data_IF_166970834215
#
_entry.id   IF_166970834215
#
_cell.length_a   1.000
_cell.length_b   1.000
_cell.length_c   1.000
_cell.angle_alpha   90.00
_cell.angle_beta   90.00
_cell.angle_gamma   90.00
#
_symmetry.space_group_name_H-M   'P 1'
#
loop_
_entity.id
_entity.type
_entity.pdbx_description
1 polymer ?
#
# COMPACT_ATOMS: atom_id res chain seq x y z
N UNK A 1 56.94 4.43 1.60
CA UNK A 1 55.97 3.85 1.65
C UNK A 1 54.65 5.02 2.51
N UNK A 2 55.44 6.32 3.19
CA UNK A 2 54.35 6.92 4.03
C UNK A 2 53.44 7.63 3.55
N UNK A 3 53.92 8.19 2.17
CA UNK A 3 53.48 9.15 1.61
C UNK A 3 51.54 8.78 0.84
N UNK A 4 51.90 7.75 -0.07
CA UNK A 4 50.89 7.02 -0.20
C UNK A 4 49.92 6.64 0.49
N UNK A 5 50.17 5.96 1.61
CA UNK A 5 48.96 5.57 2.56
C UNK A 5 48.27 7.02 3.11
N UNK A 6 49.01 8.19 3.36
CA UNK A 6 48.38 9.73 3.56
C UNK A 6 47.60 9.79 2.72
N UNK A 7 47.73 9.62 1.31
CA UNK A 7 46.88 10.00 0.13
C UNK A 7 45.86 9.53 -0.21
N UNK A 8 45.68 8.22 0.29
CA UNK A 8 44.76 7.40 0.42
C UNK A 8 43.56 7.05 1.29
N UNK A 9 44.02 7.41 2.39
CA UNK A 9 43.38 7.93 3.88
C UNK A 9 42.61 9.54 3.49
N UNK A 10 43.77 10.43 3.02
CA UNK A 10 42.83 11.93 2.58
C UNK A 10 41.59 11.59 1.61
N UNK A 11 41.69 11.01 0.37
CA UNK A 11 40.72 10.54 -0.57
C UNK A 11 39.33 10.02 0.18
N UNK A 12 39.83 9.02 1.10
CA UNK A 12 38.84 8.12 1.59
C UNK A 12 38.17 9.08 2.46
N UNK A 13 39.00 10.09 3.65
CA UNK A 13 38.37 11.25 4.16
C UNK A 13 37.45 12.39 3.49
N UNK A 14 37.84 12.44 2.67
CA UNK A 14 36.81 12.95 1.16
C UNK A 14 35.60 12.73 0.98
N UNK A 15 35.73 11.21 0.49
CA UNK A 15 34.60 10.49 0.12
C UNK A 15 33.68 10.49 1.06
N UNK A 16 34.39 9.98 2.62
CA UNK A 16 32.49 10.35 3.61
C UNK A 16 31.68 10.91 4.08
N UNK A 17 31.97 12.25 3.53
CA UNK A 17 30.77 12.78 3.63
C UNK A 17 29.91 13.12 2.51
N UNK A 18 30.31 12.07 1.24
CA UNK A 18 29.10 12.12 0.14
C UNK A 18 28.63 10.44 -0.15
N UNK A 19 28.81 10.24 1.37
CA UNK A 19 28.37 8.61 1.74
C UNK A 19 26.78 9.23 1.65
N UNK A 20 25.95 10.10 2.24
CA UNK A 20 24.45 10.29 2.88
C UNK A 20 23.89 10.72 1.28
N UNK A 21 25.02 11.09 0.36
CA UNK A 21 24.26 11.70 -1.24
C UNK A 21 23.47 10.22 -1.83
N UNK A 22 24.83 9.11 -1.84
CA UNK A 22 24.93 7.94 -2.53
C UNK A 22 23.42 7.24 -1.66
N UNK A 23 23.78 7.35 -0.55
CA UNK A 23 22.56 6.50 0.26
C UNK A 23 20.91 7.06 -0.46
N UNK A 24 21.02 8.56 -0.68
CA UNK A 24 19.86 9.54 -1.23
C UNK A 24 19.58 8.82 -2.51
N UNK A 25 20.20 8.38 -3.62
CA UNK A 25 20.20 8.14 -4.93
C UNK A 25 19.62 6.48 -4.83
N UNK A 26 20.02 5.70 -3.64
CA UNK A 26 19.26 4.14 -4.04
C UNK A 26 17.78 4.02 -3.41
N UNK A 27 17.39 5.07 -2.96
CA UNK A 27 16.18 5.17 -2.39
C UNK A 27 15.41 5.38 -3.83
N UNK A 28 15.71 6.06 -4.12
CA UNK A 28 14.54 6.29 -5.73
C UNK A 28 14.35 4.88 -6.57
N UNK A 29 15.04 3.76 -6.53
CA UNK A 29 14.44 3.00 -6.76
C UNK A 29 13.47 1.88 -6.44
N UNK A 30 13.76 1.87 -4.64
CA UNK A 30 13.23 1.29 -3.93
C UNK A 30 11.74 1.98 -3.98
N UNK A 31 11.56 3.47 -3.89
CA UNK A 31 10.14 4.20 -3.66
C UNK A 31 9.44 4.46 -5.03
N UNK A 32 10.39 3.57 -5.99
CA UNK A 32 9.40 3.05 -7.33
C UNK A 32 8.86 2.07 -7.30
N UNK A 33 9.42 1.00 -6.51
CA UNK A 33 8.89 -0.52 -6.90
C UNK A 33 7.97 -0.60 -5.57
N UNK A 34 7.99 0.30 -4.32
CA UNK A 34 6.95 0.43 -3.30
C UNK A 34 5.77 1.26 -4.28
N UNK A 35 5.84 2.24 -4.91
CA UNK A 35 4.53 3.13 -5.18
C UNK A 35 3.81 1.59 -6.34
N UNK A 36 5.00 1.34 -7.70
CA UNK A 36 4.19 0.18 -8.23
C UNK A 36 3.12 -0.73 -7.85
N UNK A 37 3.86 -1.61 -6.56
CA UNK A 37 3.54 -2.49 -5.53
C UNK A 37 1.95 -1.90 -5.09
N UNK A 38 1.99 -0.61 -4.46
CA UNK A 38 0.91 0.19 -3.92
C UNK A 38 -0.28 0.52 -5.13
N UNK A 39 0.54 1.35 -6.27
CA UNK A 39 -0.64 1.14 -6.81
C UNK A 39 -1.34 0.00 -7.63
N UNK A 40 -0.70 -1.43 -7.81
CA UNK A 40 -1.33 -2.26 -8.05
C UNK A 40 -2.22 -2.93 -6.79
N UNK A 41 -1.91 -3.13 -5.60
CA UNK A 41 -2.68 -3.63 -4.58
C UNK A 41 -4.04 -2.39 -4.41
N UNK A 42 -4.40 -1.11 -4.73
CA UNK A 42 -5.20 0.09 -4.42
C UNK A 42 -6.05 -0.05 -5.85
N UNK A 43 -5.38 -0.37 -6.86
CA UNK A 43 -5.98 -0.21 -8.20
C UNK A 43 -6.78 -1.65 -9.09
N UNK A 44 -5.90 -2.95 -8.34
CA UNK A 44 -5.96 -4.07 -8.99
C UNK A 44 -7.05 -5.07 -7.61
N UNK A 45 -5.67 -4.84 -6.33
CA UNK A 45 -6.41 -6.01 -5.92
C UNK A 45 -7.48 -5.64 -4.66
N UNK A 46 -8.07 -4.26 -4.23
CA UNK A 46 -8.89 -3.98 -3.38
C UNK A 46 -9.80 -3.87 -4.48
N UNK A 47 -10.51 -3.67 -5.49
CA UNK A 47 -11.42 -3.86 -6.68
C UNK A 47 -11.61 -4.86 -6.66
N UNK A 48 -10.74 -5.87 -6.86
CA UNK A 48 -10.85 -7.57 -6.97
C UNK A 48 -11.51 -7.94 -5.81
N UNK A 49 -11.14 -8.03 -4.81
CA UNK A 49 -11.42 -8.35 -3.58
C UNK A 49 -13.05 -7.86 -3.35
N UNK A 50 -13.04 -6.83 -3.42
CA UNK A 50 -14.85 -6.05 -3.26
C UNK A 50 -15.44 -6.77 -3.91
N UNK A 51 -14.98 -6.81 -5.19
CA UNK A 51 -16.09 -8.17 -6.05
C UNK A 51 -16.59 -9.19 -5.71
N UNK A 52 -15.52 -9.72 -5.25
CA UNK A 52 -15.30 -11.33 -4.78
C UNK A 52 -16.40 -11.07 -3.73
N UNK A 53 -15.76 -9.99 -2.73
CA UNK A 53 -17.06 -10.19 -1.47
C UNK A 53 -18.28 -9.78 -1.71
N UNK A 54 -18.68 -9.00 -2.66
CA UNK A 54 -19.76 -8.16 -3.29
C UNK A 54 -20.80 -10.19 -4.07
N UNK A 55 -20.21 -10.67 -4.35
CA UNK A 55 -20.45 -11.60 -5.26
C UNK A 55 -20.79 -12.84 -3.71
N UNK A 56 -20.03 -13.19 -3.12
CA UNK A 56 -20.21 -14.09 -2.19
C UNK A 56 -21.36 -13.53 -0.93
N UNK A 57 -21.54 -12.25 -0.68
CA UNK A 57 -22.76 -11.80 -0.13
C UNK A 57 -24.01 -11.97 -0.56
N UNK A 58 -24.24 -11.30 -2.41
CA UNK A 58 -24.91 -11.55 -3.08
C UNK A 58 -25.47 -13.29 -2.69
N UNK A 59 -24.84 -14.21 -3.04
CA UNK A 59 -24.59 -15.95 -3.45
C UNK A 59 -25.57 -15.95 -1.44
N UNK A 60 -24.75 -15.23 -0.26
CA UNK A 60 -25.58 -16.04 0.58
C UNK A 60 -26.83 -15.55 0.69
N UNK A 61 -27.37 -13.84 0.43
CA UNK A 61 -28.67 -13.62 -0.03
C UNK A 61 -29.56 -14.94 -0.17
N UNK A 62 -29.03 -14.80 -1.58
CA UNK A 62 -29.90 -16.11 -2.47
C UNK A 62 -30.11 -17.48 -1.96
N UNK A 63 -28.55 -17.62 -1.04
CA UNK A 63 -29.19 -19.37 -0.50
C UNK A 63 -30.18 -18.78 0.78
N UNK A 64 -29.90 -18.26 1.39
CA UNK A 64 -30.92 -17.73 2.77
C UNK A 64 -32.31 -17.58 2.17
N UNK A 65 -32.74 -16.52 1.02
CA UNK A 65 -34.07 -17.14 0.71
C UNK A 65 -34.97 -17.68 0.02
N UNK A 66 -33.69 -18.15 -0.67
CA UNK A 66 -34.35 -19.19 -2.13
C UNK A 66 -34.71 -20.86 -1.29
N UNK A 67 -33.65 -21.10 -0.19
CA UNK A 67 -34.07 -22.24 0.23
C UNK A 67 -35.18 -22.24 1.23
N UNK A 68 -35.29 -23.43 1.71
CA UNK A 68 -36.68 -23.33 2.61
C UNK A 68 -36.02 -24.43 3.71
N UNK A 69 -34.95 -25.11 3.90
CA UNK A 69 -34.50 -25.87 4.65
C UNK A 69 -33.69 -24.82 5.51
N UNK A 70 -34.14 -25.00 7.05
CA UNK A 70 -33.30 -24.56 7.96
C UNK A 70 -31.84 -24.25 7.74
N UNK A 71 -31.54 -25.90 7.72
CA UNK A 71 -29.69 -25.82 7.36
C UNK A 71 -28.82 -25.07 6.51
N UNK A 72 -30.06 -24.98 5.18
CA UNK A 72 -29.06 -24.14 3.84
C UNK A 72 -29.30 -22.87 4.12
N UNK A 73 -30.79 -22.12 5.22
CA UNK A 73 -30.45 -20.59 5.38
C UNK A 73 -29.72 -20.19 6.67
N UNK A 74 -29.11 -21.29 7.62
CA UNK A 74 -28.42 -20.72 8.10
C UNK A 74 -26.84 -21.05 7.42
N UNK A 75 -26.58 -21.88 6.69
CA UNK A 75 -25.24 -21.87 6.08
C UNK A 75 -25.14 -20.58 4.86
N UNK A 76 -26.23 -19.83 4.20
CA UNK A 76 -26.27 -18.54 3.92
C UNK A 76 -26.80 -17.18 4.31
N UNK A 77 -26.91 -17.36 5.82
CA UNK A 77 -26.58 -16.61 6.63
C UNK A 77 -24.93 -16.22 6.68
N UNK A 78 -24.14 -17.18 7.19
CA UNK A 78 -23.34 -16.90 7.64
C UNK A 78 -22.24 -16.48 6.72
N UNK A 79 -22.28 -17.26 5.71
CA UNK A 79 -21.71 -16.69 3.96
C UNK A 79 -22.05 -15.11 4.02
N UNK A 80 -22.95 -14.87 4.04
CA UNK A 80 -23.56 -13.02 3.59
C UNK A 80 -22.91 -12.70 5.16
N UNK A 81 -22.99 -12.98 6.65
CA UNK A 81 -22.23 -12.73 7.51
C UNK A 81 -20.13 -12.36 7.10
N UNK A 82 -19.94 -13.36 6.51
CA UNK A 82 -18.69 -13.43 6.75
C UNK A 82 -18.12 -12.23 5.24
N UNK A 83 -19.10 -12.37 4.30
CA UNK A 83 -18.63 -11.23 3.47
C UNK A 83 -19.19 -9.70 3.89
N UNK A 84 -20.31 -9.43 5.21
CA UNK A 84 -19.74 -8.41 5.66
C UNK A 84 -18.98 -8.28 6.68
N UNK A 85 -18.56 -8.91 7.19
CA UNK A 85 -17.24 -8.49 8.02
C UNK A 85 -16.06 -8.33 7.34
N UNK A 86 -15.59 -9.42 5.76
CA UNK A 86 -14.64 -8.80 4.67
C UNK A 86 -14.61 -7.12 4.80
N UNK A 87 -15.53 -6.44 4.34
CA UNK A 87 -16.30 -5.40 4.34
C UNK A 87 -15.81 -4.13 5.03
N UNK A 88 -16.24 -4.93 6.74
CA UNK A 88 -15.84 -3.82 7.66
C UNK A 88 -14.44 -3.84 7.79
N UNK A 89 -13.58 -4.93 7.74
CA UNK A 89 -11.97 -5.38 7.52
C UNK A 89 -11.24 -4.05 6.76
N UNK A 90 -11.69 -4.02 4.92
CA UNK A 90 -11.52 -3.46 4.44
C UNK A 90 -11.42 -1.78 4.59
N UNK A 91 -12.96 -0.98 5.04
CA UNK A 91 -13.29 0.07 5.60
C UNK A 91 -12.35 0.85 6.92
N UNK A 92 -12.43 -0.12 8.18
CA UNK A 92 -11.49 0.02 9.04
C UNK A 92 -10.01 0.06 8.98
N UNK A 93 -9.16 -0.49 7.89
CA UNK A 93 -7.83 -0.63 7.55
C UNK A 93 -7.59 1.34 7.31
N UNK A 94 -8.66 1.32 5.94
CA UNK A 94 -8.67 2.80 5.26
C UNK A 94 -9.03 4.10 6.34
N UNK A 95 -9.86 3.65 7.08
CA UNK A 95 -10.02 4.74 7.82
C UNK A 95 -9.47 4.88 9.07
N UNK A 96 -8.69 3.81 9.54
CA UNK A 96 -7.52 3.87 10.63
C UNK A 96 -5.74 4.70 9.64
N UNK A 97 -5.96 4.31 8.40
CA UNK A 97 -4.79 5.01 7.66
C UNK A 97 -4.83 6.03 7.36
N UNK A 98 -6.09 6.70 7.00
CA UNK A 98 -7.08 7.61 6.67
C UNK A 98 -6.83 8.84 8.59
N UNK A 99 -7.18 8.32 9.65
CA UNK A 99 -7.21 8.98 10.73
C UNK A 99 -5.16 9.38 10.78
N UNK A 100 -4.49 8.30 10.40
CA UNK A 100 -3.11 8.36 11.51
C UNK A 100 -2.46 9.30 10.27
N UNK A 101 -3.04 9.17 8.80
CA UNK A 101 -2.63 10.20 7.99
C UNK A 101 -3.15 11.73 8.32
N UNK A 102 -4.03 12.12 8.29
CA UNK A 102 -4.76 13.09 9.00
C UNK A 102 -3.93 13.86 10.03
N UNK A 103 -3.64 12.85 11.12
CA UNK A 103 -3.25 13.39 12.41
C UNK A 103 -1.58 13.43 12.24
N UNK A 104 -0.84 13.19 11.76
CA UNK A 104 0.40 13.14 10.76
C UNK A 104 0.64 14.66 9.97
N UNK A 105 -0.28 15.24 9.67
CA UNK A 105 -0.40 16.32 8.66
C UNK A 105 -0.67 16.09 7.05
N UNK A 106 -0.43 14.79 6.75
CA UNK A 106 -0.91 14.22 5.39
C UNK A 106 -2.10 13.91 4.59
N UNK A 107 -2.83 15.08 5.10
CA UNK A 107 -4.22 15.21 5.00
C UNK A 107 -4.73 16.88 4.42
N UNK A 108 -4.02 17.22 3.15
CA UNK A 108 -3.93 17.93 2.21
C UNK A 108 -2.74 18.11 1.32
N UNK A 109 -1.36 17.86 1.50
CA UNK A 109 -0.79 17.92 0.65
C UNK A 109 -0.81 16.83 -0.99
N UNK A 110 -1.24 17.38 -1.70
CA UNK A 110 -1.27 17.24 -2.97
C UNK A 110 0.60 17.23 -2.97
N UNK A 111 1.45 16.16 -3.16
CA UNK A 111 2.68 15.94 -3.70
C UNK A 111 2.82 16.43 -5.19
N UNK A 112 2.50 17.87 -4.99
CA UNK A 112 2.77 18.38 -6.20
C UNK A 112 4.04 19.44 -6.24
N UNK A 113 5.20 18.80 -6.22
CA UNK A 113 6.47 19.15 -6.33
C UNK A 113 7.85 18.78 -6.86
N UNK A 114 7.63 18.05 -7.81
CA UNK A 114 8.48 17.23 -7.86
C UNK A 114 8.68 18.60 -9.06
N UNK A 115 9.81 19.74 -9.68
CA UNK A 115 10.07 20.21 -10.96
C UNK A 115 10.65 19.10 -11.93
N UNK A 116 8.96 19.37 -12.78
CA UNK A 116 9.75 18.79 -14.67
C UNK A 116 10.57 19.00 -14.92
N UNK A 117 11.39 18.60 -14.93
CA UNK A 117 12.77 18.77 -16.22
C UNK A 117 12.12 19.53 -17.35
N UNK A 118 13.14 20.78 -18.49
CA UNK A 118 12.36 20.62 -19.59
C UNK A 118 12.25 19.98 -20.62
N UNK A 119 11.11 18.88 -21.36
CA UNK A 119 11.13 18.49 -22.08
C UNK A 119 11.50 19.01 -23.20
N UNK A 120 12.40 18.66 -24.17
CA UNK A 120 12.54 19.52 -25.37
C UNK A 120 12.13 19.71 -26.42
#
# INVERSE_FOLDING_TARGET
MNRIKKTIAKAGMMLLPMTPLVALAQFGEINTFIGRITTFINNTLIPLVFGIALLMFVWGMFKFFIYNTEEEKEKGKDLALYAIVAFVLMVSVWGIVNLIAGGLGFSGEQIQNIPSTPTR
#
